data_IF_513470823587
#
_entry.id   IF_513470823587
#
_cell.length_a   1.000
_cell.length_b   1.000
_cell.length_c   1.000
_cell.angle_alpha   90.00
_cell.angle_beta   90.00
_cell.angle_gamma   90.00
#
_symmetry.space_group_name_H-M   'P 1'
#
loop_
_entity.id
_entity.type
_entity.pdbx_description
1 polymer ?
#
# COMPACT_ATOMS: atom_id res chain seq x y z
N UNK A 1 18.00 -3.70 -8.86
CA UNK A 1 18.17 -4.82 -8.25
C UNK A 1 17.35 -4.55 -7.26
N UNK A 2 16.75 -5.92 -7.09
CA UNK A 2 15.22 -6.03 -6.17
C UNK A 2 16.03 -5.89 -4.70
N UNK A 3 15.36 -5.31 -3.91
CA UNK A 3 15.62 -5.40 -2.62
C UNK A 3 16.01 -6.49 -1.98
N UNK A 4 16.99 -6.12 -1.19
CA UNK A 4 17.40 -8.06 -0.22
C UNK A 4 17.15 -7.83 1.31
N UNK A 5 17.02 -8.81 2.27
CA UNK A 5 17.22 -9.16 3.52
C UNK A 5 18.40 -7.89 4.14
N UNK A 6 18.49 -7.31 4.68
CA UNK A 6 19.56 -6.71 5.21
C UNK A 6 20.09 -5.15 4.51
N UNK A 7 19.07 -4.99 3.48
CA UNK A 7 19.01 -3.76 2.37
C UNK A 7 18.51 -2.46 3.14
N UNK A 8 18.85 -1.35 2.92
CA UNK A 8 18.51 -0.32 3.26
C UNK A 8 16.82 -0.48 2.58
N UNK A 9 15.65 -0.20 3.27
CA UNK A 9 14.58 0.04 2.42
C UNK A 9 14.58 1.19 1.39
N UNK A 10 14.32 0.84 0.20
CA UNK A 10 14.53 2.13 -0.24
C UNK A 10 13.47 3.25 -0.28
N UNK A 11 14.30 4.60 -0.02
CA UNK A 11 13.52 5.74 -0.15
C UNK A 11 12.84 6.07 -1.55
N UNK A 12 11.61 6.73 -1.07
CA UNK A 12 10.74 7.48 -2.17
C UNK A 12 9.86 8.89 -1.76
N UNK A 13 9.37 9.72 -2.76
CA UNK A 13 8.36 10.27 -2.73
C UNK A 13 7.43 9.76 -3.35
N UNK A 14 5.93 9.90 -2.95
CA UNK A 14 4.58 9.73 -3.36
C UNK A 14 3.70 10.02 -2.83
N UNK A 15 2.24 10.43 -3.55
CA UNK A 15 1.25 10.76 -3.25
C UNK A 15 0.13 9.43 -2.65
N UNK A 16 0.04 9.79 -2.00
CA UNK A 16 -1.12 8.84 -0.48
C UNK A 16 -2.72 9.29 -0.49
N UNK A 17 -3.74 8.71 -0.35
CA UNK A 17 -5.07 8.97 0.30
C UNK A 17 -4.87 9.77 1.53
N UNK A 18 -3.89 9.79 2.37
CA UNK A 18 -3.44 10.75 3.67
C UNK A 18 -2.71 11.65 3.24
N UNK A 19 -2.08 12.18 1.91
CA UNK A 19 -1.35 13.17 1.12
C UNK A 19 0.10 12.76 0.76
N UNK A 20 0.71 13.78 0.28
CA UNK A 20 2.29 13.57 -0.68
C UNK A 20 3.38 13.01 0.96
N UNK A 21 4.56 11.85 1.02
CA UNK A 21 4.83 11.49 1.92
C UNK A 21 6.09 11.40 1.17
N UNK A 22 7.48 11.43 2.30
CA UNK A 22 9.01 11.16 1.94
C UNK A 22 8.45 9.51 2.58
N UNK A 23 8.79 8.89 2.34
CA UNK A 23 9.04 7.37 2.79
C UNK A 23 9.60 7.26 4.11
N UNK A 24 10.82 7.39 4.35
CA UNK A 24 11.68 7.82 5.55
C UNK A 24 11.15 8.61 6.51
N UNK A 25 10.90 9.62 6.15
CA UNK A 25 10.37 10.65 7.00
C UNK A 25 9.36 10.27 7.76
N UNK A 26 8.11 9.80 7.33
CA UNK A 26 6.71 8.79 7.29
C UNK A 26 7.34 7.69 7.89
N UNK A 27 8.06 6.65 7.97
CA UNK A 27 7.92 5.45 8.83
C UNK A 27 8.78 6.07 10.21
N UNK A 28 9.66 7.04 10.09
CA UNK A 28 10.48 7.60 11.38
C UNK A 28 11.13 6.10 11.66
N UNK A 29 11.51 6.34 12.70
CA UNK A 29 12.76 5.21 13.69
C UNK A 29 11.61 3.66 13.99
N UNK A 30 10.74 3.87 13.46
CA UNK A 30 9.68 2.54 13.81
C UNK A 30 9.99 1.35 12.77
N UNK A 31 8.87 0.61 13.05
CA UNK A 31 9.00 -0.67 12.17
C UNK A 31 7.71 -0.05 11.21
N UNK A 32 7.63 -0.54 10.14
CA UNK A 32 6.66 -0.58 8.42
C UNK A 32 6.35 -1.87 7.79
N UNK A 33 5.31 -1.98 7.24
CA UNK A 33 4.72 -2.67 6.66
C UNK A 33 3.94 -1.78 5.41
N UNK A 34 5.12 -2.06 3.94
CA UNK A 34 4.54 -1.76 3.19
C UNK A 34 4.45 -3.37 2.17
N UNK A 35 2.99 -3.28 1.37
CA UNK A 35 2.11 -4.74 0.87
C UNK A 35 1.52 -3.76 -0.16
N UNK A 36 1.68 -4.56 -1.41
CA UNK A 36 1.46 -4.25 -2.38
C UNK A 36 -0.66 -4.99 -2.75
N UNK A 37 -1.24 -4.49 -3.23
CA UNK A 37 -2.45 -5.34 -4.35
C UNK A 37 -2.79 -4.91 -5.88
N UNK A 38 -2.68 -5.92 -6.52
CA UNK A 38 -2.73 -6.07 -7.54
C UNK A 38 -3.49 -4.63 -8.36
N UNK A 39 -4.68 -4.36 -8.33
CA UNK A 39 -5.67 -3.14 -8.62
C UNK A 39 -7.14 -2.99 -7.54
N UNK A 40 -6.98 -1.59 -7.59
CA UNK A 40 -8.51 -1.25 -7.11
C UNK A 40 -9.81 -2.12 -7.59
N UNK A 41 -10.96 -2.47 -6.94
CA UNK A 41 -12.46 -2.92 -7.08
C UNK A 41 -12.32 -4.16 -7.64
N UNK A 42 -11.20 -5.02 -7.00
CA UNK A 42 -11.05 -6.38 -7.35
C UNK A 42 -11.26 -7.05 -6.21
N UNK A 43 -12.04 -8.17 -5.70
CA UNK A 43 -12.25 -9.49 -4.46
C UNK A 43 -11.96 -9.42 -3.75
N UNK A 44 -10.89 -9.74 -4.12
CA UNK A 44 -9.88 -10.05 -3.19
C UNK A 44 -8.82 -9.09 -2.57
N UNK A 45 -8.63 -8.03 -2.87
CA UNK A 45 -7.89 -6.75 -2.53
C UNK A 45 -8.81 -6.02 -1.62
N UNK A 46 -10.03 -6.07 -1.96
CA UNK A 46 -11.10 -5.50 -1.29
C UNK A 46 -10.87 -6.47 -0.03
N UNK A 47 -10.99 -7.66 0.54
CA UNK A 47 -11.19 -8.05 1.62
C UNK A 47 -9.61 -8.20 2.45
N UNK A 48 -8.78 -8.18 1.60
CA UNK A 48 -7.14 -7.91 2.18
C UNK A 48 -7.38 -6.51 2.76
N UNK A 49 -7.39 -5.78 2.08
CA UNK A 49 -7.16 -4.21 2.61
C UNK A 49 -8.50 -4.02 4.07
N UNK A 50 -9.42 -4.68 3.57
CA UNK A 50 -10.62 -4.26 4.84
C UNK A 50 -10.24 -5.55 5.82
N UNK A 51 -9.57 -6.30 6.19
CA UNK A 51 -8.81 -6.88 6.83
C UNK A 51 -7.66 -6.52 7.72
N UNK A 52 -6.77 -5.86 7.16
CA UNK A 52 -5.58 -5.38 7.53
C UNK A 52 -6.14 -3.66 8.13
N UNK A 53 -7.35 -3.19 7.50
CA UNK A 53 -7.81 -2.08 8.84
C UNK A 53 -8.27 -2.48 9.70
N UNK A 54 -9.48 -3.58 9.95
CA UNK A 54 -9.45 -4.07 11.78
C UNK A 54 -8.24 -4.31 12.19
N UNK A 55 -6.88 -4.26 11.63
CA UNK A 55 -5.89 -5.57 12.45
C UNK A 55 -4.63 -3.90 12.99
N UNK A 56 -4.82 -3.23 11.75
CA UNK A 56 -3.95 -1.94 12.03
C UNK A 56 -3.59 -1.37 13.66
N UNK A 57 -5.50 -1.29 14.60
CA UNK A 57 -4.93 -1.25 15.89
C UNK A 57 -3.97 -1.85 16.59
N UNK A 58 -3.71 -3.24 16.10
CA UNK A 58 -2.76 -4.32 16.57
C UNK A 58 -1.34 -4.31 16.59
N UNK A 59 -1.03 -3.56 14.98
CA UNK A 59 0.50 -3.10 14.21
C UNK A 59 0.66 -1.94 15.18
N UNK A 60 -0.84 -0.92 15.17
CA UNK A 60 0.02 -0.06 15.62
C UNK A 60 0.31 -0.14 17.30
N UNK A 61 -0.16 -1.16 18.22
CA UNK A 61 0.22 -1.42 19.47
C UNK A 61 1.48 -1.55 19.73
N UNK A 62 1.96 -2.39 18.47
CA UNK A 62 3.38 -2.90 18.25
C UNK A 62 4.75 -1.75 17.60
N UNK A 63 3.88 -0.51 17.61
CA UNK A 63 4.66 0.37 17.22
C UNK A 63 5.04 0.46 15.53
N UNK A 64 4.00 -0.32 14.76
CA UNK A 64 4.22 -0.64 13.45
C UNK A 64 3.18 0.28 12.61
N UNK A 65 4.26 0.92 11.28
CA UNK A 65 2.88 1.61 10.32
C UNK A 65 2.60 0.92 9.34
N UNK A 66 1.40 1.01 8.44
CA UNK A 66 1.38 -0.15 7.49
C UNK A 66 1.20 1.04 6.65
N UNK A 67 1.30 0.81 5.09
CA UNK A 67 0.91 1.17 3.90
C UNK A 67 0.91 0.43 2.95
N UNK A 68 -0.24 0.74 2.30
CA UNK A 68 -0.38 -0.13 0.37
C UNK A 68 0.23 0.50 -0.43
N UNK A 69 0.05 0.03 -1.40
CA UNK A 69 0.68 0.23 -2.81
C UNK A 69 -0.21 -0.30 -3.88
N UNK A 70 -0.55 0.06 -5.23
CA UNK A 70 -1.10 -0.01 -6.43
C UNK A 70 -0.73 0.78 -7.47
N UNK A 71 -1.07 0.28 -8.77
CA UNK A 71 -0.19 1.19 -9.81
C UNK A 71 -1.77 2.04 -10.39
N UNK A 72 -2.78 2.47 -9.35
CA UNK A 72 -4.00 2.97 -9.87
C UNK A 72 -3.95 4.50 -9.38
N UNK A 73 -4.50 5.17 -9.69
CA UNK A 73 -4.35 6.53 -9.81
C UNK A 73 -5.15 7.12 -8.30
N UNK A 74 -4.89 7.81 -7.69
CA UNK A 74 -5.05 8.77 -6.45
C UNK A 74 -6.95 8.51 -6.33
N UNK A 75 -7.28 8.88 -7.24
CA UNK A 75 -8.91 9.23 -7.25
C UNK A 75 -9.34 7.92 -7.22
N UNK A 76 -8.91 6.73 -7.74
CA UNK A 76 -9.55 5.20 -8.24
C UNK A 76 -9.33 5.16 -6.59
N UNK A 77 -8.27 5.38 -5.67
CA UNK A 77 -8.30 4.64 -4.42
C UNK A 77 -8.89 5.57 -3.19
N UNK A 78 -9.76 6.54 -3.77
CA UNK A 78 -10.13 7.54 -3.07
C UNK A 78 -12.24 7.30 -2.85
N UNK A 79 -12.40 6.52 -4.23
CA UNK A 79 -13.90 5.74 -4.42
C UNK A 79 -13.83 4.53 -3.93
N UNK A 80 -13.08 3.94 -4.05
CA UNK A 80 -12.33 2.27 -3.53
C UNK A 80 -12.81 2.41 -2.54
N UNK A 81 -12.22 2.87 -1.43
CA UNK A 81 -12.44 3.24 0.23
C UNK A 81 -13.91 3.09 0.66
N UNK A 82 -14.66 3.97 -0.07
CA UNK A 82 -16.01 3.57 0.27
C UNK A 82 -16.63 2.21 -0.12
N UNK A 83 -16.14 1.95 -0.48
CA UNK A 83 -16.54 0.19 -1.17
C UNK A 83 -15.69 -0.86 0.35
N UNK A 84 -14.76 -0.32 0.38
CA UNK A 84 -13.62 -1.30 0.97
C UNK A 84 -14.95 -1.75 2.90
N UNK A 85 -14.70 0.12 3.28
CA UNK A 85 -14.84 0.44 4.14
C UNK A 85 -17.12 -0.58 4.55
N UNK A 86 -17.45 -0.12 3.62
CA UNK A 86 -19.14 -0.84 3.25
C UNK A 86 -19.18 -2.19 3.24
N UNK A 87 -18.00 -2.90 2.51
CA UNK A 87 -18.63 -4.20 1.76
C UNK A 87 -17.81 -5.28 3.36
N UNK A 88 -16.81 -4.68 3.46
CA UNK A 88 -16.26 -5.08 4.89
C UNK A 88 -16.51 -4.66 6.33
N UNK A 89 -17.21 -4.22 6.40
CA UNK A 89 -17.85 -3.37 8.07
C UNK A 89 -16.24 -2.76 8.72
N UNK A 90 -15.91 -2.11 7.96
CA UNK A 90 -14.35 -1.60 8.51
C UNK A 90 -14.02 0.24 8.52
N UNK A 91 -12.85 0.41 8.94
CA UNK A 91 -12.91 1.87 8.65
C UNK A 91 -11.14 2.26 8.30
N UNK A 92 -11.25 2.29 6.96
CA UNK A 92 -9.85 2.43 6.06
C UNK A 92 -9.49 3.49 7.25
N UNK A 93 -7.93 2.79 7.67
CA UNK A 93 -6.94 4.05 8.69
C UNK A 93 -5.97 3.66 8.60
N UNK A 94 -5.14 3.66 7.38
CA UNK A 94 -3.94 4.11 7.12
C UNK A 94 -3.87 4.24 5.18
N UNK A 95 -2.77 4.69 4.80
CA UNK A 95 -2.66 4.93 3.44
C UNK A 95 -2.33 4.30 2.65
N UNK A 96 -3.22 4.44 1.57
CA UNK A 96 -2.57 3.47 0.13
C UNK A 96 -1.91 4.66 -0.89
N UNK A 97 -0.66 3.87 -1.31
CA UNK A 97 -0.04 5.04 -2.20
C UNK A 97 -0.36 4.60 -3.57
N UNK A 98 -0.74 5.83 -4.28
CA UNK A 98 -0.95 6.30 -5.85
C UNK A 98 -0.05 5.63 -6.76
N UNK A 99 0.90 4.71 -7.29
CA UNK A 99 1.76 4.31 -7.91
C UNK A 99 1.53 4.57 -9.26
N UNK A 100 1.22 5.25 -10.53
CA UNK A 100 0.58 5.23 -11.77
C UNK A 100 1.97 5.01 -12.57
N UNK A 101 2.61 5.20 -12.58
CA UNK A 101 4.00 5.86 -13.06
C UNK A 101 5.15 4.32 -12.42
N UNK A 102 4.52 3.48 -11.88
CA UNK A 102 5.10 2.01 -11.38
C UNK A 102 6.46 2.36 -10.51
N UNK A 103 7.20 3.73 -10.05
CA UNK A 103 7.86 3.65 -9.38
C UNK A 103 8.39 2.87 -8.14
N UNK A 104 7.40 2.78 -7.54
CA UNK A 104 7.42 1.94 -6.08
C UNK A 104 7.71 0.52 -6.51
N UNK A 105 6.28 -0.21 -7.28
CA UNK A 105 6.50 -1.14 -7.29
C UNK A 105 7.60 -1.84 -7.82
N UNK A 106 8.23 -0.82 -8.71
CA UNK A 106 9.36 -1.57 -9.57
C UNK A 106 10.71 -1.35 -8.55
N UNK A 107 10.87 -0.37 -7.45
CA UNK A 107 11.46 -0.50 -6.29
C UNK A 107 11.81 -1.65 -6.07
N UNK A 108 10.59 -2.05 -5.15
CA UNK A 108 10.73 -2.98 -4.62
C UNK A 108 10.61 -4.57 -4.74
N UNK A 109 10.37 -4.17 -6.73
CA UNK A 109 10.15 -5.44 -7.85
C UNK A 109 8.89 -6.64 -7.22
N UNK A 110 7.80 -5.82 -7.16
CA UNK A 110 6.59 -5.90 -6.92
C UNK A 110 5.74 -6.47 -8.59
N UNK A 111 6.24 -6.42 -9.24
CA UNK A 111 6.09 -6.46 -10.50
C UNK A 111 6.17 -8.05 -11.10
N UNK A 112 5.72 -9.03 -11.17
CA UNK A 112 6.01 -10.17 -11.53
C UNK A 112 5.94 -9.88 -13.25
N UNK A 113 7.33 -10.43 -13.79
CA UNK A 113 7.62 -10.35 -15.40
C UNK A 113 6.51 -11.20 -16.25
N UNK A 114 5.64 -11.97 -15.79
CA UNK A 114 4.28 -12.36 -16.06
C UNK A 114 3.09 -11.82 -15.87
N UNK A 115 3.12 -10.80 -15.42
CA UNK A 115 1.83 -10.25 -14.79
C UNK A 115 1.24 -9.11 -15.96
N UNK A 116 0.62 -8.78 -16.29
CA UNK A 116 -0.27 -8.19 -16.92
C UNK A 116 0.04 -6.59 -16.24
N UNK A 117 0.73 -5.83 -17.47
CA UNK A 117 0.86 -4.21 -17.15
C UNK A 117 0.30 -3.69 -16.38
N UNK A 118 -0.56 -3.95 -15.59
CA UNK A 118 -1.46 -2.99 -14.78
C UNK A 118 -1.79 -3.34 -13.72
N UNK A 119 -1.00 -4.97 -12.94
CA UNK A 119 -1.22 -5.50 -11.87
C UNK A 119 0.35 -5.45 -10.97
N UNK A 120 0.54 -5.28 -9.89
CA UNK A 120 0.72 -5.32 -9.03
C UNK A 120 1.34 -6.68 -8.50
N UNK A 121 2.17 -7.75 -8.41
CA UNK A 121 1.65 -9.37 -8.06
C UNK A 121 3.13 -9.46 -6.73
#
# INVERSE_FOLDING_TARGET
>A
MAVRLGDEAPNFTAETTEGTINFHEWLGGGWGILFSHPKDYTPVCTTELGTVAKITPEFKKRGVKVIAVSVDPLDSHKGWISDINETQKTTMNYPIIADPDKKVATLYDMIHPNAMDNMTV
#
